data_IF_535945404448
#
_entry.id   IF_535945404448
#
_cell.length_a   1.000
_cell.length_b   1.000
_cell.length_c   1.000
_cell.angle_alpha   90.00
_cell.angle_beta   90.00
_cell.angle_gamma   90.00
#
_symmetry.space_group_name_H-M   'P 1'
#
loop_
_entity.id
_entity.type
_entity.pdbx_description
1 polymer ?
#
# COMPACT_ATOMS: atom_id res chain seq x y z
N UNK A 1 17.15 6.36 23.55
CA UNK A 1 16.41 5.01 23.25
C UNK A 1 14.92 4.79 23.88
N UNK A 2 13.91 4.38 22.64
CA UNK A 2 13.02 3.96 22.53
C UNK A 2 12.29 3.72 21.19
N UNK A 3 12.89 3.28 20.48
CA UNK A 3 11.98 2.82 19.00
C UNK A 3 10.81 1.41 19.90
N UNK A 4 9.73 2.98 20.55
CA UNK A 4 8.60 1.55 20.94
C UNK A 4 8.68 0.58 19.33
N UNK A 5 8.81 -0.80 20.26
CA UNK A 5 8.34 -1.70 19.28
C UNK A 5 6.80 -1.72 18.55
N UNK A 6 6.50 -0.72 18.02
CA UNK A 6 5.38 -1.05 17.17
C UNK A 6 5.14 -2.18 16.43
N UNK A 7 4.15 -2.66 17.28
CA UNK A 7 3.72 -3.73 16.98
C UNK A 7 3.08 -3.93 15.87
N UNK A 8 3.19 -3.81 14.95
CA UNK A 8 2.71 -3.73 13.33
C UNK A 8 2.04 -4.66 12.88
N UNK A 9 0.68 -4.81 13.82
CA UNK A 9 0.17 -6.08 13.44
C UNK A 9 -0.28 -6.08 11.77
N UNK A 10 0.01 -7.13 10.94
CA UNK A 10 -0.20 -6.45 9.34
C UNK A 10 -1.43 -6.59 8.88
N UNK A 11 -2.04 -5.32 8.17
CA UNK A 11 -3.26 -5.32 7.98
C UNK A 11 -3.55 -6.48 7.08
N UNK A 12 -4.87 -7.08 7.02
CA UNK A 12 -5.52 -8.31 6.18
C UNK A 12 -6.00 -7.18 5.05
N UNK A 13 -5.46 -6.58 3.85
CA UNK A 13 -5.37 -5.75 2.84
C UNK A 13 -5.80 -6.92 1.89
N UNK A 14 -7.09 -6.89 1.07
CA UNK A 14 -7.50 -7.59 -0.35
C UNK A 14 -6.86 -7.01 -0.93
N UNK A 15 -5.88 -7.43 -2.29
CA UNK A 15 -5.31 -6.71 -3.42
C UNK A 15 -4.97 -8.00 -4.32
N UNK A 16 -4.48 -7.68 -5.58
CA UNK A 16 -4.41 -7.92 -6.77
C UNK A 16 -3.20 -8.40 -7.13
N UNK A 17 -2.38 -8.75 -7.86
CA UNK A 17 -0.88 -9.00 -8.32
C UNK A 17 -1.16 -9.60 -9.74
N UNK A 18 -0.83 -8.33 -10.48
CA UNK A 18 -0.74 -8.01 -12.10
C UNK A 18 0.70 -8.03 -12.11
N UNK A 19 1.03 -8.20 -13.72
CA UNK A 19 2.55 -8.17 -13.87
C UNK A 19 2.56 -7.35 -15.19
N UNK A 20 2.93 -6.16 -15.15
CA UNK A 20 3.32 -5.34 -16.28
C UNK A 20 3.83 -5.61 -17.32
N UNK A 21 3.37 -5.07 -18.98
CA UNK A 21 4.29 -5.47 -20.33
C UNK A 21 5.11 -5.45 -19.90
N UNK A 22 6.36 -4.90 -18.65
CA UNK A 22 7.63 -4.88 -18.96
C UNK A 22 8.54 -6.19 -17.98
N UNK A 23 6.88 -7.20 -17.54
CA UNK A 23 7.24 -8.07 -16.57
C UNK A 23 7.77 -7.55 -14.91
N UNK A 24 7.16 -6.60 -14.56
CA UNK A 24 7.76 -5.74 -13.45
C UNK A 24 6.16 -6.68 -12.62
N UNK A 25 6.31 -6.75 -11.07
CA UNK A 25 4.84 -7.20 -10.36
C UNK A 25 4.57 -5.69 -9.47
N UNK A 26 3.34 -5.91 -10.11
CA UNK A 26 2.31 -4.72 -9.71
C UNK A 26 1.44 -5.25 -8.74
N UNK A 27 1.42 -4.21 -7.42
CA UNK A 27 0.38 -4.85 -6.61
C UNK A 27 -0.69 -3.55 -6.48
N UNK A 28 -1.59 -4.24 -6.71
CA UNK A 28 -3.10 -2.78 -6.64
C UNK A 28 -4.27 -3.44 -5.46
N UNK A 29 -4.37 -2.60 -4.66
CA UNK A 29 -4.85 -2.59 -3.61
C UNK A 29 -6.42 -1.68 -3.75
N UNK A 30 -7.59 -2.07 -3.79
CA UNK A 30 -8.61 -1.29 -4.05
C UNK A 30 -9.20 -0.23 -2.73
N UNK A 31 -9.81 0.83 -2.98
CA UNK A 31 -9.89 1.52 -2.01
C UNK A 31 -11.38 2.52 -2.45
N UNK A 32 -12.52 2.39 -1.78
CA UNK A 32 -13.44 3.35 -2.18
C UNK A 32 -12.64 4.91 -2.00
N UNK A 33 -13.34 6.08 -2.65
CA UNK A 33 -13.30 7.32 -2.56
C UNK A 33 -13.12 8.17 -1.38
N UNK A 34 -14.45 7.67 -0.58
CA UNK A 34 -14.88 8.19 0.86
C UNK A 34 -13.48 7.40 1.91
N UNK A 35 -12.63 6.53 1.69
CA UNK A 35 -11.58 6.07 2.39
C UNK A 35 -10.37 6.03 1.59
N UNK A 36 -10.13 6.58 0.27
CA UNK A 36 -8.71 7.25 -0.27
C UNK A 36 -8.15 8.46 0.67
N UNK A 37 -8.87 8.88 1.49
CA UNK A 37 -8.35 9.49 2.56
C UNK A 37 -7.63 8.35 3.44
N UNK A 38 -6.56 7.89 3.33
CA UNK A 38 -5.85 6.64 3.83
C UNK A 38 -4.66 7.72 4.46
N UNK A 39 -4.29 7.23 5.56
CA UNK A 39 -3.35 7.84 6.69
C UNK A 39 -2.05 7.11 6.10
N UNK A 40 -1.41 8.23 6.35
CA UNK A 40 0.09 7.44 5.73
C UNK A 40 0.89 6.21 6.92
N UNK A 41 0.58 6.18 7.99
CA UNK A 41 0.50 4.83 8.89
C UNK A 41 -0.45 3.64 8.19
N UNK A 42 -1.58 3.82 7.91
CA UNK A 42 -2.22 2.65 6.80
C UNK A 42 -1.50 2.25 5.67
N UNK A 43 -1.02 3.31 4.84
CA UNK A 43 -0.46 3.21 3.14
C UNK A 43 1.35 2.33 4.14
N UNK A 44 1.41 2.71 5.13
CA UNK A 44 3.39 1.76 5.42
C UNK A 44 2.59 0.49 6.16
N UNK A 45 1.54 0.17 6.56
CA UNK A 45 1.24 -0.87 7.30
C UNK A 45 0.53 -2.06 5.83
N UNK A 46 0.14 -1.14 4.61
CA UNK A 46 -0.16 -1.88 3.23
C UNK A 46 1.08 -2.27 2.92
N UNK A 47 2.39 -1.64 2.70
CA UNK A 47 3.20 -1.94 2.12
C UNK A 47 4.27 -2.87 2.88
N UNK A 48 3.84 -2.60 4.10
CA UNK A 48 4.60 -3.88 4.76
C UNK A 48 3.80 -5.56 4.74
N UNK A 49 2.61 -5.52 4.46
CA UNK A 49 1.92 -6.19 4.43
C UNK A 49 2.05 -7.46 3.09
N UNK A 50 2.29 -6.01 2.08
CA UNK A 50 2.70 -6.82 0.75
C UNK A 50 3.98 -6.93 0.61
N UNK A 51 4.73 -6.62 1.62
CA UNK A 51 6.33 -6.83 1.46
C UNK A 51 6.74 -5.82 0.24
N UNK A 52 6.11 -4.62 -0.17
CA UNK A 52 6.73 -3.84 -1.04
C UNK A 52 7.06 -2.28 -0.45
N UNK A 53 7.88 -1.56 -1.32
CA UNK A 53 8.08 0.04 -0.68
C UNK A 53 7.26 0.58 -2.07
N UNK A 54 6.58 0.06 -3.10
CA UNK A 54 5.45 0.42 -4.02
C UNK A 54 4.31 0.04 -4.20
N UNK A 55 3.63 0.37 -4.48
CA UNK A 55 1.88 -0.10 -5.08
C UNK A 55 0.97 0.48 -5.66
N UNK A 56 -0.27 0.17 -6.10
CA UNK A 56 -0.78 0.96 -6.50
C UNK A 56 -2.31 1.21 -5.79
N UNK A 57 -3.08 2.07 -5.78
CA UNK A 57 -4.49 2.11 -5.34
C UNK A 57 -5.23 2.30 -6.57
N UNK A 58 -6.25 1.75 -6.33
CA UNK A 58 -7.20 1.64 -7.25
C UNK A 58 -8.43 2.41 -6.30
N UNK A 59 -8.96 3.27 -6.76
CA UNK A 59 -9.30 3.83 -6.23
C UNK A 59 -11.50 4.19 -7.34
N UNK A 60 -12.39 3.77 -6.53
CA UNK A 60 -13.44 3.54 -7.20
C UNK A 60 -14.34 4.79 -6.79
N UNK A 61 -14.84 5.68 -7.68
CA UNK A 61 -15.25 6.70 -7.29
C UNK A 61 -17.20 6.19 -7.08
N UNK A 62 -18.04 7.28 -6.60
CA UNK A 62 -19.43 7.18 -6.44
C UNK A 62 -19.75 7.33 -7.84
N UNK A 63 -19.66 7.29 -9.11
CA UNK A 63 -19.98 7.05 -10.21
C UNK A 63 -19.48 5.82 -11.23
N UNK A 64 -18.96 5.30 -10.45
CA UNK A 64 -18.18 4.07 -10.56
C UNK A 64 -16.71 4.34 -11.55
N UNK A 65 -16.47 5.99 -11.98
CA UNK A 65 -14.86 6.01 -12.23
C UNK A 65 -13.77 5.37 -11.51
N UNK A 66 -13.11 4.46 -12.60
CA UNK A 66 -11.66 4.01 -11.51
C UNK A 66 -10.72 4.86 -11.44
N UNK A 67 -10.06 5.22 -10.23
CA UNK A 67 -8.45 5.90 -10.85
C UNK A 67 -7.64 5.27 -10.16
N UNK A 68 -6.24 5.28 -10.50
CA UNK A 68 -5.24 5.02 -10.14
C UNK A 68 -4.39 5.92 -9.73
N UNK A 69 -3.81 5.22 -8.19
CA UNK A 69 -2.75 6.62 -7.55
C UNK A 69 -1.60 5.42 -7.21
N UNK A 70 0.10 5.59 -7.73
CA UNK A 70 1.14 5.07 -7.26
C UNK A 70 1.39 5.33 -5.79
N UNK A 71 1.45 4.95 -5.12
CA UNK A 71 2.26 5.07 -3.93
C UNK A 71 3.56 4.75 -3.66
N UNK A 72 4.90 5.67 -3.37
CA UNK A 72 5.78 5.04 -2.91
C UNK A 72 5.56 5.20 -1.34
N UNK A 73 6.11 4.17 -0.65
CA UNK A 73 6.73 4.64 0.70
C UNK A 73 7.80 5.02 0.46
N UNK A 74 8.70 5.77 1.29
CA UNK A 74 9.60 5.60 1.53
C UNK A 74 10.49 4.32 1.93
N UNK A 75 11.13 3.88 2.31
CA UNK A 75 11.82 2.48 2.74
C UNK A 75 11.98 2.71 4.21
N UNK A 76 11.44 2.03 4.88
CA UNK A 76 11.71 2.52 6.31
C UNK A 76 12.97 1.99 6.27
N UNK A 77 14.25 2.61 6.80
CA UNK A 77 15.31 2.49 7.12
C UNK A 77 15.60 1.16 7.96
N UNK A 78 15.70 0.49 7.65
CA UNK A 78 15.02 -0.64 8.49
C UNK A 78 16.92 -1.77 8.21
N UNK A 79 18.20 -1.16 8.26
CA UNK A 79 19.04 -1.93 8.36
C UNK A 79 18.64 -2.62 10.01
N UNK A 80 18.35 -4.25 9.64
CA UNK A 80 18.10 -5.06 11.10
C UNK A 80 19.30 -5.43 10.35
N UNK A 81 20.59 -5.19 11.42
CA UNK A 81 22.10 -5.51 11.69
C UNK A 81 21.56 -6.14 12.79
#
# INVERSE_FOLDING_TARGET
SNIENLNMIPLNVAYYKAKSIENVDECFVPCDADSARVSYNTLQKIGLSLQTDSFILSIVDQDNTVSFQRIRLNPLSGTIS
#
